data_IF_793641325840
#
_entry.id   IF_793641325840
#
_cell.length_a   1.000
_cell.length_b   1.000
_cell.length_c   1.000
_cell.angle_alpha   90.00
_cell.angle_beta   90.00
_cell.angle_gamma   90.00
#
_symmetry.space_group_name_H-M   'P 1'
#
loop_
_entity.id
_entity.type
_entity.pdbx_description
1 polymer ?
#
# COMPACT_ATOMS: atom_id res chain seq x y z
N UNK A 1 -41.31 11.21 -27.73
CA UNK A 1 -41.04 11.15 -26.23
C UNK A 1 -39.84 10.66 -26.19
N UNK A 2 -38.97 11.33 -25.79
CA UNK A 2 -37.66 11.16 -25.09
C UNK A 2 -37.92 10.08 -23.74
N UNK A 3 -37.89 8.45 -23.51
CA UNK A 3 -37.78 8.17 -22.21
C UNK A 3 -36.56 7.79 -21.61
N UNK A 4 -35.93 8.55 -20.79
CA UNK A 4 -35.18 8.69 -19.97
C UNK A 4 -34.76 7.46 -18.73
N UNK A 5 -34.05 6.39 -18.94
CA UNK A 5 -34.02 5.21 -18.31
C UNK A 5 -32.81 5.21 -17.39
N UNK A 6 -32.48 5.05 -16.00
CA UNK A 6 -31.71 4.87 -14.90
C UNK A 6 -30.73 3.49 -15.15
N UNK A 7 -30.30 3.02 -15.71
CA UNK A 7 -29.06 2.02 -15.70
C UNK A 7 -28.44 1.94 -14.17
N UNK A 8 -28.82 1.12 -12.83
CA UNK A 8 -27.75 1.11 -12.04
C UNK A 8 -26.69 0.34 -12.40
N UNK A 9 -25.60 0.33 -12.33
CA UNK A 9 -24.40 -0.03 -13.15
C UNK A 9 -23.98 -0.77 -11.54
N UNK A 10 -23.93 -1.67 -10.85
CA UNK A 10 -22.91 -2.10 -9.84
C UNK A 10 -21.18 -2.43 -10.44
N UNK A 11 -20.79 -1.06 -9.76
CA UNK A 11 -19.34 -1.10 -10.24
C UNK A 11 -18.36 -1.75 -8.66
N UNK A 12 -18.13 -2.86 -8.68
CA UNK A 12 -17.19 -2.93 -7.65
C UNK A 12 -15.75 -2.64 -7.77
N UNK A 13 -15.61 -1.60 -6.56
CA UNK A 13 -14.12 -0.97 -6.70
C UNK A 13 -13.00 -2.15 -5.89
N UNK A 14 -11.99 -2.79 -6.63
CA UNK A 14 -11.59 -3.95 -6.43
C UNK A 14 -9.77 -2.92 -5.62
N UNK A 15 -9.91 -2.56 -4.21
CA UNK A 15 -8.81 -2.71 -3.96
C UNK A 15 -7.38 -3.85 -4.14
N UNK A 16 -7.16 -3.63 -5.35
CA UNK A 16 -6.23 -4.85 -5.20
C UNK A 16 -5.04 -4.47 -5.42
N UNK A 17 -4.69 -3.10 -5.52
CA UNK A 17 -3.03 -2.82 -5.22
C UNK A 17 -2.31 -2.61 -3.70
N UNK A 18 -1.18 -3.13 -3.48
CA UNK A 18 -0.54 -3.43 -2.44
C UNK A 18 0.96 -2.70 -2.46
N UNK A 19 1.23 -2.87 -0.58
CA UNK A 19 2.68 -2.00 -0.46
C UNK A 19 3.37 -2.92 0.32
N UNK A 20 4.00 -3.99 0.11
CA UNK A 20 4.29 -4.80 0.89
C UNK A 20 6.02 -4.81 0.88
N UNK A 21 6.91 -3.74 -0.15
CA UNK A 21 8.39 -3.46 0.20
C UNK A 21 8.36 -2.27 0.02
N UNK A 22 7.68 -1.55 -0.21
CA UNK A 22 7.05 -0.38 -0.41
C UNK A 22 6.21 0.64 0.88
N UNK A 23 6.76 2.14 1.05
CA UNK A 23 5.57 2.52 1.63
C UNK A 23 4.29 3.12 0.86
N UNK A 24 3.49 3.24 1.44
CA UNK A 24 2.04 3.25 0.51
C UNK A 24 2.14 4.77 -0.08
N UNK A 25 2.80 5.44 -0.10
CA UNK A 25 3.60 7.14 -0.23
C UNK A 25 4.23 6.70 -1.31
N UNK A 26 5.35 5.97 -1.30
CA UNK A 26 5.97 5.62 -2.32
C UNK A 26 5.85 4.84 -3.43
N UNK A 27 4.54 4.54 -2.77
CA UNK A 27 4.20 2.77 -4.01
C UNK A 27 2.79 3.92 -5.26
N UNK A 28 2.15 4.37 -3.86
CA UNK A 28 1.18 5.72 -4.55
C UNK A 28 1.96 6.47 -5.84
N UNK A 29 3.09 7.03 -5.38
CA UNK A 29 3.76 7.69 -6.75
C UNK A 29 4.23 6.74 -7.86
N UNK A 30 4.53 5.53 -7.92
CA UNK A 30 5.28 4.85 -8.77
C UNK A 30 3.74 4.54 -9.14
N UNK A 31 2.72 4.37 -8.79
CA UNK A 31 1.41 3.89 -9.46
C UNK A 31 0.77 5.02 -10.11
N UNK A 32 1.05 5.81 -9.59
CA UNK A 32 0.62 7.17 -10.37
C UNK A 32 0.95 8.09 -11.49
N UNK A 33 2.56 7.72 -11.79
CA UNK A 33 3.20 7.45 -12.92
C UNK A 33 3.21 6.69 -14.03
N UNK A 34 2.86 5.91 -13.73
CA UNK A 34 2.77 4.98 -14.46
C UNK A 34 1.34 4.82 -14.79
N UNK A 35 0.18 5.49 -14.49
CA UNK A 35 -1.41 5.25 -14.59
C UNK A 35 -1.12 6.78 -15.66
N UNK A 36 -0.24 7.46 -15.26
CA UNK A 36 -0.68 8.82 -16.40
C UNK A 36 -0.10 8.57 -17.55
N UNK A 37 1.56 7.49 -17.70
CA UNK A 37 2.08 7.06 -19.15
C UNK A 37 1.04 6.36 -19.65
N UNK A 38 0.17 5.63 -19.16
CA UNK A 38 -0.96 4.79 -19.44
C UNK A 38 -2.27 5.56 -20.36
N UNK A 39 -2.62 6.70 -19.63
CA UNK A 39 -3.59 7.30 -19.71
C UNK A 39 -3.26 8.13 -21.05
N UNK A 40 -1.55 8.87 -21.12
CA UNK A 40 -1.67 9.62 -22.24
C UNK A 40 -1.46 8.69 -23.29
N UNK A 41 -1.45 7.32 -23.39
CA UNK A 41 -1.08 6.60 -24.09
C UNK A 41 -2.51 5.86 -24.62
N UNK A 42 -3.24 5.61 -23.90
CA UNK A 42 -5.05 5.27 -24.13
C UNK A 42 -5.76 6.95 -24.99
N UNK A 43 -4.99 7.79 -24.21
CA UNK A 43 -5.89 8.93 -24.89
C UNK A 43 -5.09 9.16 -26.54
N UNK A 44 -4.08 9.17 -26.87
CA UNK A 44 -4.05 9.24 -28.03
C UNK A 44 -4.58 8.11 -29.26
N UNK A 45 -4.24 6.87 -28.65
CA UNK A 45 -5.05 5.50 -29.24
C UNK A 45 -7.01 5.88 -29.23
N UNK A 46 -7.11 6.76 -28.55
CA UNK A 46 -8.37 7.11 -28.58
C UNK A 46 -8.72 8.09 -29.74
N UNK A 47 -8.06 9.13 -29.82
CA UNK A 47 -7.98 10.55 -30.86
C UNK A 47 -7.48 9.73 -32.51
N UNK A 48 -6.51 8.77 -32.05
CA UNK A 48 -6.39 8.21 -33.17
C UNK A 48 -7.52 7.35 -34.16
N UNK A 49 -7.99 6.36 -33.31
CA UNK A 49 -9.27 5.96 -33.53
C UNK A 49 -10.55 6.49 -34.38
N UNK A 50 -10.59 7.81 -33.92
CA UNK A 50 -11.69 9.04 -33.97
C UNK A 50 -11.38 9.21 -35.60
N UNK A 51 -10.32 8.88 -36.28
CA UNK A 51 -10.43 8.92 -37.92
C UNK A 51 -10.31 7.95 -38.75
N UNK A 52 -9.83 6.45 -38.01
CA UNK A 52 -9.61 5.68 -38.31
C UNK A 52 -10.36 4.32 -37.71
N UNK A 53 -11.41 4.13 -38.71
CA UNK A 53 -12.06 2.91 -37.85
C UNK A 53 -11.95 1.98 -37.79
N UNK A 54 -10.41 1.26 -38.67
CA UNK A 54 -10.31 -0.63 -38.10
C UNK A 54 -9.41 0.05 -36.94
N UNK A 55 -8.69 1.37 -36.24
CA UNK A 55 -8.39 1.03 -34.90
C UNK A 55 -9.71 1.33 -33.69
N UNK A 56 -10.60 1.22 -33.83
CA UNK A 56 -11.61 1.17 -32.87
C UNK A 56 -11.62 0.23 -31.86
N UNK A 57 -11.06 -0.99 -32.21
CA UNK A 57 -11.19 -1.78 -31.61
C UNK A 57 -10.45 -1.83 -30.33
N UNK A 58 -9.33 -1.12 -30.57
CA UNK A 58 -7.94 -1.11 -30.25
C UNK A 58 -7.94 -0.54 -28.40
N UNK A 59 -8.66 1.19 -28.68
CA UNK A 59 -8.65 1.60 -27.11
C UNK A 59 -9.72 0.65 -26.13
N UNK A 60 -10.88 0.06 -26.91
CA UNK A 60 -11.41 -0.72 -25.96
C UNK A 60 -11.24 -1.91 -25.30
N UNK A 61 -10.29 -2.48 -25.81
CA UNK A 61 -9.42 -3.86 -25.29
C UNK A 61 -8.19 -3.22 -24.75
N UNK A 62 -7.91 -1.92 -24.95
CA UNK A 62 -6.54 -1.39 -23.92
C UNK A 62 -6.74 -0.97 -23.26
N UNK A 63 -7.97 -0.19 -22.86
CA UNK A 63 -8.74 0.33 -21.85
C UNK A 63 -9.06 -0.42 -20.41
N UNK A 64 -9.32 -1.68 -20.30
CA UNK A 64 -9.72 -2.63 -19.10
C UNK A 64 -8.64 -3.05 -19.25
N UNK A 65 -7.67 -4.12 -20.42
CA UNK A 65 -6.65 -5.37 -20.24
C UNK A 65 -5.10 -4.46 -20.04
N UNK A 66 -5.09 -3.07 -20.12
CA UNK A 66 -3.87 -2.56 -19.96
C UNK A 66 -3.99 -1.56 -17.98
N UNK A 67 -5.28 -1.00 -17.66
CA UNK A 67 -5.40 -0.75 -16.88
C UNK A 67 -4.91 -2.18 -15.57
N UNK A 68 -5.69 -3.03 -16.15
CA UNK A 68 -5.46 -4.40 -15.18
C UNK A 68 -4.08 -4.85 -15.06
N UNK A 69 -3.38 -5.10 -16.32
CA UNK A 69 -1.94 -5.39 -16.62
C UNK A 69 -1.06 -4.37 -15.21
N UNK A 70 -1.63 -3.03 -15.63
CA UNK A 70 -0.81 -1.75 -14.81
C UNK A 70 -0.55 -2.06 -13.20
N UNK A 71 -2.06 -2.96 -12.93
CA UNK A 71 -2.29 -3.48 -10.92
C UNK A 71 -1.59 -4.70 -10.97
N UNK A 72 -1.70 -5.53 -11.67
CA UNK A 72 -0.76 -6.66 -11.53
C UNK A 72 0.39 -7.04 -11.76
N UNK A 73 1.07 -6.18 -12.70
CA UNK A 73 2.63 -5.78 -12.76
C UNK A 73 3.15 -5.17 -11.52
N UNK A 74 2.34 -4.45 -11.21
CA UNK A 74 2.76 -3.42 -9.86
C UNK A 74 2.83 -4.74 -8.65
N UNK A 75 1.82 -5.35 -8.27
CA UNK A 75 2.09 -5.96 -7.45
C UNK A 75 2.99 -7.37 -7.31
N UNK A 76 3.27 -7.73 -8.62
CA UNK A 76 4.27 -8.85 -8.71
C UNK A 76 5.43 -8.51 -8.42
N UNK A 77 5.81 -7.02 -8.56
CA UNK A 77 7.17 -6.28 -8.18
C UNK A 77 7.34 -6.46 -6.54
N UNK A 78 5.72 -5.83 -5.74
CA UNK A 78 5.69 -5.49 -4.55
C UNK A 78 6.20 -7.24 -3.69
N UNK A 79 5.05 -8.18 -4.60
CA UNK A 79 5.65 -9.64 -3.97
C UNK A 79 6.77 -10.15 -4.30
N UNK A 80 7.45 -9.82 -4.88
CA UNK A 80 8.76 -10.26 -5.70
C UNK A 80 10.36 -9.70 -5.01
N UNK A 81 9.93 -8.18 -4.14
CA UNK A 81 10.82 -7.74 -3.28
C UNK A 81 10.70 -8.13 -1.81
N UNK A 82 12.42 -8.14 -1.57
CA UNK A 82 12.11 -7.98 0.20
C UNK A 82 10.54 -7.05 1.16
N UNK A 83 10.13 -7.93 2.05
CA UNK A 83 9.26 -6.92 2.51
C UNK A 83 9.70 -6.50 3.60
N UNK A 84 9.35 -4.86 3.75
CA UNK A 84 9.54 -4.02 4.48
C UNK A 84 10.02 -4.14 5.84
N UNK A 85 8.70 -4.56 6.47
CA UNK A 85 8.41 -4.95 7.51
C UNK A 85 8.46 -6.66 7.78
N UNK A 86 9.73 -6.81 7.91
CA UNK A 86 10.59 -8.86 8.06
C UNK A 86 10.24 -8.34 9.64
N UNK A 87 9.96 -9.80 10.18
CA UNK A 87 10.05 -10.66 11.55
C UNK A 87 11.25 -10.65 11.38
N UNK A 88 12.04 -9.86 12.32
CA UNK A 88 13.44 -9.88 13.04
C UNK A 88 14.08 -10.84 13.60
N UNK A 89 15.16 -11.48 13.91
CA UNK A 89 15.92 -12.60 14.31
C UNK A 89 15.77 -11.90 16.16
N UNK A 90 15.32 -10.92 16.78
CA UNK A 90 15.80 -10.50 18.20
C UNK A 90 14.50 -9.38 18.07
N UNK A 91 13.42 -9.18 18.89
CA UNK A 91 12.75 -7.61 19.12
C UNK A 91 11.34 -8.09 18.13
N UNK A 92 10.73 -6.82 18.63
CA UNK A 92 9.52 -7.04 17.96
C UNK A 92 9.62 -5.55 17.09
N UNK A 93 9.55 -5.87 15.55
CA UNK A 93 9.61 -4.72 14.55
C UNK A 93 8.24 -4.08 14.77
N UNK A 94 8.03 -2.43 14.40
CA UNK A 94 7.05 -1.72 15.18
C UNK A 94 6.46 -1.88 13.07
N UNK A 95 5.21 -1.63 12.89
CA UNK A 95 4.54 -1.14 12.00
C UNK A 95 4.31 0.16 11.96
N UNK A 96 3.56 0.63 13.16
CA UNK A 96 3.42 2.59 13.41
C UNK A 96 3.16 2.18 14.76
N UNK A 97 3.50 3.85 15.43
CA UNK A 97 3.16 4.50 15.85
C UNK A 97 1.74 5.23 15.80
N UNK A 98 0.89 5.48 17.05
CA UNK A 98 -0.57 6.07 16.90
C UNK A 98 -0.04 7.45 16.35
N UNK A 99 -0.56 8.17 16.04
CA UNK A 99 -0.37 9.61 15.68
C UNK A 99 -0.47 10.68 16.99
N UNK A 100 -0.03 11.13 17.39
CA UNK A 100 0.18 11.80 18.67
C UNK A 100 0.04 11.43 20.15
N UNK A 101 0.57 9.92 19.78
CA UNK A 101 0.85 8.51 20.83
C UNK A 101 2.14 9.46 21.31
N UNK A 102 2.14 9.06 22.71
CA UNK A 102 3.71 9.14 23.46
C UNK A 102 5.10 8.78 22.73
N UNK A 103 4.45 7.44 22.49
CA UNK A 103 5.61 7.08 21.05
C UNK A 103 5.79 7.20 19.98
N UNK A 104 5.03 8.11 19.64
CA UNK A 104 4.93 8.99 18.22
C UNK A 104 5.81 9.89 18.31
N UNK A 105 5.51 10.62 19.59
CA UNK A 105 5.79 12.34 19.90
C UNK A 105 7.68 11.84 21.09
N UNK A 106 8.05 10.46 20.99
CA UNK A 106 9.37 10.26 21.52
C UNK A 106 10.59 9.52 19.74
N UNK A 107 9.56 9.71 19.33
CA UNK A 107 10.15 9.77 17.75
C UNK A 107 10.14 7.91 17.40
N UNK A 108 9.54 7.17 17.88
CA UNK A 108 8.95 5.92 18.00
C UNK A 108 8.56 6.06 16.56
N UNK A 109 8.89 4.92 15.40
CA UNK A 109 7.97 5.39 14.26
C UNK A 109 8.14 3.83 13.67
N UNK A 110 7.69 3.79 12.29
CA UNK A 110 7.33 2.23 11.26
C UNK A 110 8.41 2.46 11.22
N UNK A 111 9.24 0.50 11.01
CA UNK A 111 10.49 0.39 11.34
C UNK A 111 11.45 0.12 12.21
N UNK A 112 11.24 0.87 13.30
CA UNK A 112 11.76 0.48 14.44
C UNK A 112 11.29 -1.32 14.71
N UNK A 113 12.61 -1.24 15.49
CA UNK A 113 12.20 -3.08 16.32
C UNK A 113 12.73 -2.85 17.74
N UNK A 114 11.47 -2.64 18.64
CA UNK A 114 11.82 -2.91 20.10
C UNK A 114 12.68 -4.51 20.24
N UNK A 115 13.55 -3.80 21.46
CA UNK A 115 14.26 -4.94 22.22
C UNK A 115 14.08 -5.22 23.20
N UNK A 116 13.53 -4.31 24.46
CA UNK A 116 13.52 -4.11 25.48
C UNK A 116 12.05 -3.14 26.30
N UNK A 117 11.12 -3.66 26.72
CA UNK A 117 10.62 -2.88 27.56
C UNK A 117 10.73 -2.95 29.24
N UNK A 118 10.68 -2.35 29.87
CA UNK A 118 11.05 -1.91 31.17
C UNK A 118 11.83 -3.33 31.49
N UNK A 119 12.97 -3.01 31.02
CA UNK A 119 14.25 -4.24 31.48
C UNK A 119 14.26 -5.29 30.73
N UNK A 120 12.99 -5.72 30.68
CA UNK A 120 12.17 -7.36 29.97
C UNK A 120 12.66 -7.97 28.51
N UNK A 121 13.15 -8.44 28.09
CA UNK A 121 13.74 -8.66 26.67
C UNK A 121 11.99 -9.48 25.80
N UNK A 122 12.13 -8.99 24.72
CA UNK A 122 10.78 -9.06 23.92
C UNK A 122 11.01 -9.93 22.86
N UNK A 123 10.24 -10.83 22.18
CA UNK A 123 10.62 -11.35 21.35
C UNK A 123 8.92 -11.89 20.41
N UNK A 124 8.14 -11.85 21.12
CA UNK A 124 6.94 -11.87 20.80
C UNK A 124 6.06 -11.01 20.94
N UNK A 125 4.62 -10.88 20.14
CA UNK A 125 3.77 -9.77 20.25
C UNK A 125 3.14 -10.11 22.11
N UNK A 126 2.80 -11.00 22.36
CA UNK A 126 2.52 -11.39 23.66
C UNK A 126 3.39 -11.43 24.58
N UNK A 127 4.50 -10.97 24.34
CA UNK A 127 5.70 -10.74 25.47
C UNK A 127 6.00 -9.38 25.32
N UNK A 128 5.63 -8.32 23.96
CA UNK A 128 5.75 -7.08 24.56
C UNK A 128 4.23 -6.55 25.09
N UNK A 129 3.46 -7.74 25.11
CA UNK A 129 1.92 -7.40 26.06
C UNK A 129 1.71 -7.53 27.47
N UNK A 130 2.68 -8.68 27.86
CA UNK A 130 3.06 -8.48 29.12
C UNK A 130 4.27 -7.50 29.73
N UNK A 131 5.13 -7.39 28.83
CA UNK A 131 5.52 -6.48 29.54
C UNK A 131 5.24 -4.93 29.76
N UNK A 132 4.78 -4.13 28.51
CA UNK A 132 3.45 -3.38 28.94
C UNK A 132 2.56 -3.19 30.34
N UNK A 133 2.41 -4.28 30.82
CA UNK A 133 1.41 -4.58 31.57
C UNK A 133 1.80 -4.67 32.75
N UNK A 134 3.06 -4.84 33.10
CA UNK A 134 3.96 -5.32 34.05
C UNK A 134 3.85 -3.55 35.07
N UNK A 135 3.78 -2.23 34.48
CA UNK A 135 4.40 -1.03 34.83
C UNK A 135 2.78 0.08 33.81
N UNK A 136 1.76 0.31 34.37
CA UNK A 136 0.70 1.03 34.14
C UNK A 136 1.00 2.18 34.23
N UNK A 137 1.85 2.74 33.59
CA UNK A 137 2.07 4.34 33.58
C UNK A 137 3.68 4.88 33.03
N UNK A 138 4.28 3.94 32.99
CA UNK A 138 5.51 4.34 32.77
C UNK A 138 6.48 3.08 31.82
N UNK A 139 6.65 3.49 30.41
CA UNK A 139 7.51 2.06 29.58
C UNK A 139 8.97 2.68 29.38
N UNK A 140 9.64 2.34 29.99
CA UNK A 140 11.14 2.21 28.80
C UNK A 140 11.21 1.39 28.02
N UNK A 141 11.67 1.93 26.86
CA UNK A 141 11.48 0.86 25.72
C UNK A 141 12.99 1.35 24.86
N UNK A 142 13.60 0.19 24.85
CA UNK A 142 15.25 -0.19 24.00
C UNK A 142 14.19 -0.20 22.67
N UNK A 143 14.90 0.44 21.75
CA UNK A 143 14.57 0.08 20.28
C UNK A 143 15.64 0.48 19.58
N UNK A 144 15.92 -0.48 18.04
CA UNK A 144 16.90 0.24 17.38
C UNK A 144 16.35 0.41 15.68
N UNK A 145 16.42 1.34 15.04
CA UNK A 145 15.77 1.89 14.06
C UNK A 145 16.43 0.92 12.40
#
# INVERSE_FOLDING_TARGET
MLSYVLFPIVAALGYSDIAVSTTPREKSRISAGRLAVYSIGLLLLSLLSGRLPFLQILPVIFAPLGHEYLIQAGNRREWSSPPRLSQPQRGVKLLAALPGSPAALQGLGSGWTLLRVNGVEINSRRELAGALNVFPGLAEIEAVS
#
